data_IF_895908086368
#
_entry.id   IF_895908086368
#
_cell.length_a   1.000
_cell.length_b   1.000
_cell.length_c   1.000
_cell.angle_alpha   90.00
_cell.angle_beta   90.00
_cell.angle_gamma   90.00
#
_symmetry.space_group_name_H-M   'P 1'
#
loop_
_entity.id
_entity.type
_entity.pdbx_description
1 polymer ?
#
# COMPACT_ATOMS: atom_id res chain seq x y z
N UNK A 1 48.40 -2.56 -7.46
CA UNK A 1 47.38 -2.13 -8.61
C UNK A 1 46.27 -3.01 -8.64
N UNK A 2 47.12 -4.31 -8.52
CA UNK A 2 46.72 -5.69 -8.63
C UNK A 2 45.73 -6.21 -7.19
N UNK A 3 46.08 -5.74 -6.22
CA UNK A 3 45.72 -6.19 -5.10
C UNK A 3 44.37 -5.71 -4.95
N UNK A 4 44.10 -4.08 -5.43
CA UNK A 4 43.27 -3.53 -5.04
C UNK A 4 41.70 -4.07 -5.64
N UNK A 5 41.66 -4.73 -7.12
CA UNK A 5 41.33 -5.57 -7.84
C UNK A 5 40.76 -6.81 -7.30
N UNK A 6 41.29 -7.46 -6.31
CA UNK A 6 41.21 -8.47 -5.73
C UNK A 6 40.06 -8.23 -4.28
N UNK A 7 40.32 -7.54 -3.82
CA UNK A 7 39.84 -6.80 -2.77
C UNK A 7 37.93 -6.52 -3.10
N UNK A 8 37.88 -5.51 -4.19
CA UNK A 8 36.78 -5.45 -5.11
C UNK A 8 35.29 -6.03 -5.09
N UNK A 9 36.57 -7.38 -6.21
CA UNK A 9 35.93 -8.70 -6.42
C UNK A 9 35.09 -9.68 -5.21
N UNK A 10 36.09 -9.64 -3.58
CA UNK A 10 35.56 -10.23 -2.94
C UNK A 10 34.04 -9.60 -1.84
N UNK A 11 33.95 -8.00 -2.07
CA UNK A 11 32.47 -7.70 -1.70
C UNK A 11 31.61 -8.04 -2.47
N UNK A 12 31.65 -8.41 -3.87
CA UNK A 12 30.30 -8.66 -4.67
C UNK A 12 29.62 -10.16 -4.88
N UNK A 13 29.25 -10.34 -3.61
CA UNK A 13 28.82 -11.13 -3.22
C UNK A 13 27.47 -11.24 -3.06
N UNK A 14 26.42 -11.65 -4.37
CA UNK A 14 24.63 -11.25 -3.73
C UNK A 14 24.53 -12.22 -2.16
N UNK A 15 23.86 -11.03 -1.82
CA UNK A 15 23.45 -11.83 -0.85
C UNK A 15 22.09 -12.20 -1.08
N UNK A 16 22.08 -13.67 -1.71
CA UNK A 16 20.58 -14.51 -1.79
C UNK A 16 19.92 -14.10 -0.48
N UNK A 17 18.65 -13.62 -0.29
CA UNK A 17 18.03 -13.78 0.41
C UNK A 17 17.48 -15.78 0.16
N UNK A 18 17.95 -16.21 1.05
CA UNK A 18 17.32 -17.82 1.22
C UNK A 18 15.87 -17.74 1.12
N UNK A 19 14.97 -17.80 0.55
CA UNK A 19 13.33 -17.93 0.76
C UNK A 19 13.73 -19.00 1.35
N UNK A 20 13.35 -19.19 3.02
CA UNK A 20 13.47 -20.54 3.92
C UNK A 20 12.13 -21.41 3.47
N UNK A 21 11.86 -21.88 2.54
CA UNK A 21 10.53 -22.67 1.87
C UNK A 21 10.84 -23.67 3.42
N UNK A 22 10.08 -23.75 4.30
CA UNK A 22 9.36 -24.69 5.72
C UNK A 22 8.08 -25.63 5.27
N UNK A 23 8.58 -27.03 5.24
CA UNK A 23 8.27 -27.88 4.34
C UNK A 23 6.96 -28.12 5.87
N UNK A 24 5.78 -28.45 6.27
CA UNK A 24 4.94 -28.84 6.92
C UNK A 24 4.10 -30.04 6.77
N UNK A 25 4.44 -31.15 7.34
CA UNK A 25 3.15 -32.31 7.49
C UNK A 25 2.73 -32.88 8.74
N UNK A 26 1.67 -33.17 8.67
CA UNK A 26 1.12 -33.91 9.67
C UNK A 26 1.02 -36.20 9.30
N UNK A 27 1.63 -36.46 10.15
CA UNK A 27 2.03 -37.65 10.33
C UNK A 27 0.68 -38.63 10.57
N UNK A 28 0.71 -39.61 10.49
CA UNK A 28 -0.34 -40.54 11.12
C UNK A 28 -1.09 -40.78 11.99
N UNK A 29 0.00 -39.94 13.18
CA UNK A 29 -0.56 -40.22 14.86
C UNK A 29 -0.49 -39.04 15.03
N UNK A 30 -0.96 -37.59 14.37
CA UNK A 30 -1.06 -36.41 14.44
C UNK A 30 0.17 -34.96 15.07
N UNK A 31 1.34 -35.85 15.32
CA UNK A 31 2.08 -35.10 15.58
C UNK A 31 2.83 -34.03 13.88
N UNK A 32 3.04 -33.13 14.39
CA UNK A 32 3.35 -32.28 13.34
C UNK A 32 4.48 -31.91 13.52
N UNK A 33 5.51 -32.15 11.72
CA UNK A 33 6.50 -32.14 11.56
C UNK A 33 6.77 -31.10 10.81
N UNK A 34 8.19 -30.44 10.83
CA UNK A 34 8.60 -29.49 9.68
C UNK A 34 10.11 -29.70 9.57
N UNK A 35 10.03 -29.22 7.90
CA UNK A 35 11.34 -29.79 7.51
C UNK A 35 11.82 -28.76 6.40
N UNK A 36 13.31 -28.42 6.55
CA UNK A 36 13.86 -27.85 5.33
C UNK A 36 14.61 -28.13 3.72
N UNK A 37 14.18 -29.80 3.87
CA UNK A 37 14.45 -31.06 2.73
C UNK A 37 12.80 -31.54 2.31
N UNK A 38 12.51 -31.53 1.00
CA UNK A 38 11.27 -31.67 0.08
C UNK A 38 11.35 -33.38 0.37
N UNK A 39 9.62 -33.86 1.20
CA UNK A 39 9.67 -35.32 0.99
C UNK A 39 8.17 -35.65 0.29
N UNK A 40 8.22 -36.64 -0.57
CA UNK A 40 7.42 -36.68 -1.69
C UNK A 40 5.97 -36.99 -0.90
N UNK A 41 5.14 -35.56 -1.37
CA UNK A 41 3.53 -35.49 -0.87
C UNK A 41 3.24 -33.73 -0.14
N UNK A 42 5.08 -33.34 -0.04
CA UNK A 42 4.40 -32.09 0.34
C UNK A 42 3.63 -31.10 -0.54
N UNK A 43 2.94 -29.49 -0.29
CA UNK A 43 2.57 -29.13 -0.95
C UNK A 43 3.26 -27.74 -0.61
N UNK A 44 4.03 -26.79 -1.93
CA UNK A 44 4.88 -25.65 -1.74
C UNK A 44 3.91 -24.40 -1.57
N UNK A 45 4.46 -23.70 -0.07
CA UNK A 45 3.85 -22.76 0.00
C UNK A 45 4.96 -21.67 -0.21
N UNK A 46 4.58 -20.36 -0.89
CA UNK A 46 5.86 -19.66 -1.33
C UNK A 46 5.16 -18.28 -0.63
N UNK A 47 5.83 -17.78 0.71
CA UNK A 47 5.61 -16.66 1.16
C UNK A 47 6.39 -15.42 0.55
N UNK A 48 5.72 -14.62 -0.01
CA UNK A 48 5.81 -13.16 -0.36
C UNK A 48 5.96 -12.18 0.03
N UNK A 49 6.71 -11.46 0.24
CA UNK A 49 6.80 -10.16 1.04
C UNK A 49 6.10 -9.18 0.28
N UNK A 50 5.96 -8.25 1.33
CA UNK A 50 4.90 -7.04 0.79
C UNK A 50 5.31 -6.36 -0.63
N UNK A 51 4.58 -5.79 -1.27
CA UNK A 51 4.44 -4.91 -2.33
C UNK A 51 3.12 -4.42 -3.23
N UNK A 52 2.74 -3.54 -2.87
CA UNK A 52 1.54 -2.36 -3.84
C UNK A 52 0.58 -3.22 -4.77
N UNK A 53 -0.55 -2.97 -4.62
CA UNK A 53 -1.93 -2.35 -5.71
C UNK A 53 -1.93 -3.11 -6.89
N UNK A 54 -3.57 -4.08 -6.97
CA UNK A 54 -3.97 -3.16 -7.97
C UNK A 54 -5.80 -4.26 -7.28
N UNK A 55 -6.50 -3.42 -7.90
CA UNK A 55 -7.89 -3.63 -7.77
C UNK A 55 -8.29 -4.67 -9.24
N UNK A 56 -8.63 -5.42 -9.20
CA UNK A 56 -9.41 -6.49 -10.70
C UNK A 56 -10.34 -7.28 -9.96
N UNK A 57 -11.59 -7.11 -10.39
CA UNK A 57 -13.09 -8.12 -10.35
C UNK A 57 -12.57 -9.45 -10.41
N UNK A 58 -13.21 -10.12 -8.94
CA UNK A 58 -13.70 -11.29 -9.18
C UNK A 58 -13.14 -12.81 -9.23
N UNK A 59 -13.59 -13.98 -8.91
CA UNK A 59 -14.34 -14.68 -8.49
C UNK A 59 -14.78 -15.12 -7.06
N UNK A 60 -15.79 -15.25 -6.89
CA UNK A 60 -15.81 -15.54 -4.95
C UNK A 60 -15.29 -16.84 -5.04
N UNK A 61 -14.26 -17.45 -3.86
CA UNK A 61 -14.40 -18.28 -3.32
C UNK A 61 -15.02 -18.96 -2.54
N UNK A 62 -15.31 -20.12 -2.82
CA UNK A 62 -16.19 -20.49 -1.80
C UNK A 62 -15.05 -21.14 -0.78
N UNK A 63 -15.38 -20.72 0.36
CA UNK A 63 -14.93 -21.36 1.50
C UNK A 63 -15.33 -22.41 1.78
N UNK A 64 -14.60 -23.53 1.44
CA UNK A 64 -15.03 -25.12 1.88
C UNK A 64 -14.22 -24.92 2.69
N UNK A 65 -15.34 -25.44 4.17
CA UNK A 65 -15.15 -25.18 5.33
C UNK A 65 -14.36 -27.09 6.06
N UNK A 66 -12.95 -26.50 6.09
CA UNK A 66 -11.93 -27.12 6.36
C UNK A 66 -12.08 -26.85 8.33
N UNK A 67 -13.12 -27.87 8.67
CA UNK A 67 -12.58 -27.38 10.28
C UNK A 67 -11.71 -28.62 10.05
N UNK A 68 -10.66 -28.58 10.97
CA UNK A 68 -9.50 -30.09 11.35
C UNK A 68 -10.87 -30.49 12.42
N UNK A 69 -12.17 -31.08 12.53
CA UNK A 69 -13.07 -31.68 13.57
C UNK A 69 -11.68 -33.04 13.88
N UNK A 70 -10.96 -33.04 14.72
CA UNK A 70 -11.17 -34.21 15.97
C UNK A 70 -10.28 -34.67 17.15
N UNK A 71 -10.65 -33.49 17.88
CA UNK A 71 -10.84 -34.59 19.33
C UNK A 71 -12.05 -34.43 19.91
N UNK A 72 -12.64 -34.96 20.64
CA UNK A 72 -13.92 -35.20 20.91
C UNK A 72 -14.10 -34.69 22.37
N UNK A 73 -14.27 -33.42 22.23
CA UNK A 73 -14.94 -32.99 23.67
C UNK A 73 -16.17 -32.46 23.23
N UNK A 74 -16.86 -32.62 24.32
CA UNK A 74 -18.32 -32.03 25.14
C UNK A 74 -18.47 -30.91 24.50
N UNK A 75 -19.87 -30.28 23.74
CA UNK A 75 -20.37 -29.35 23.20
C UNK A 75 -19.78 -28.39 24.13
N UNK A 76 -19.57 -26.93 22.97
CA UNK A 76 -18.89 -25.64 23.43
C UNK A 76 -19.37 -25.66 25.60
N UNK A 77 -18.59 -25.83 26.45
CA UNK A 77 -18.83 -24.95 27.83
C UNK A 77 -19.44 -24.28 27.90
N UNK A 78 -19.19 -22.95 27.38
CA UNK A 78 -20.00 -21.79 27.46
C UNK A 78 -20.98 -21.53 25.78
N UNK A 79 -22.27 -21.09 26.13
CA UNK A 79 -23.04 -21.44 24.98
C UNK A 79 -23.23 -20.32 24.44
N UNK A 80 -22.93 -18.78 24.81
CA UNK A 80 -22.88 -17.74 24.01
C UNK A 80 -21.37 -17.63 24.43
N UNK A 81 -20.54 -16.92 23.28
CA UNK A 81 -19.04 -16.35 23.65
C UNK A 81 -18.37 -15.68 22.18
N UNK A 82 -18.85 -14.51 22.60
CA UNK A 82 -18.71 -12.87 21.62
C UNK A 82 -17.82 -12.05 22.26
N UNK A 83 -17.33 -11.20 21.22
CA UNK A 83 -17.26 -10.02 21.67
C UNK A 83 -17.37 -8.62 20.34
N UNK A 84 -18.79 -8.31 21.79
CA UNK A 84 -19.95 -7.68 21.05
C UNK A 84 -19.50 -6.23 20.89
N UNK A 85 -18.59 -5.89 21.41
CA UNK A 85 -18.05 -4.43 21.42
C UNK A 85 -16.09 -4.44 20.82
N UNK A 86 -15.68 -4.15 20.37
CA UNK A 86 -15.96 -3.28 18.70
C UNK A 86 -16.86 -4.21 18.05
N UNK A 87 -17.82 -3.65 17.62
CA UNK A 87 -18.22 -4.53 16.18
C UNK A 87 -17.25 -4.87 14.75
N UNK A 88 -17.60 -5.90 14.71
CA UNK A 88 -16.93 -6.55 13.24
C UNK A 88 -16.84 -5.32 11.88
N UNK A 89 -15.70 -4.79 11.47
CA UNK A 89 -15.67 -3.43 10.71
C UNK A 89 -15.60 -1.95 11.75
N UNK A 90 -15.85 -1.99 12.75
CA UNK A 90 -16.12 -0.62 13.37
C UNK A 90 -15.01 0.48 12.90
N UNK A 91 -15.26 1.55 13.05
CA UNK A 91 -14.09 2.46 13.25
C UNK A 91 -14.27 3.45 13.90
N UNK A 92 -12.62 3.55 14.48
CA UNK A 92 -12.75 4.20 15.79
C UNK A 92 -11.66 5.80 15.37
N UNK A 93 -12.64 6.77 14.98
CA UNK A 93 -11.60 7.92 14.63
C UNK A 93 -11.48 9.26 15.58
N UNK A 94 -10.59 9.67 15.69
CA UNK A 94 -9.72 10.65 16.74
C UNK A 94 -10.17 10.10 18.45
N UNK A 95 -10.19 8.79 18.58
CA UNK A 95 -10.02 7.98 20.24
C UNK A 95 -9.21 8.29 20.74
N UNK A 96 -7.84 8.82 19.91
CA UNK A 96 -6.78 8.61 21.06
C UNK A 96 -6.03 7.16 21.31
N UNK A 97 -6.44 6.61 20.81
CA UNK A 97 -6.03 5.13 20.66
C UNK A 97 -6.93 4.41 21.65
N UNK A 98 -8.16 4.77 22.52
CA UNK A 98 -8.88 4.63 22.94
C UNK A 98 -9.85 3.40 22.34
N UNK A 99 -10.27 2.18 22.86
CA UNK A 99 -11.22 1.69 21.74
C UNK A 99 -11.98 0.43 23.30
N UNK A 100 -13.31 0.58 23.36
CA UNK A 100 -13.94 0.39 24.30
C UNK A 100 -13.92 -1.37 23.83
N UNK A 101 -13.94 -2.95 24.57
CA UNK A 101 -14.03 -3.88 24.46
C UNK A 101 -14.57 -4.39 25.23
N UNK A 102 -15.95 -5.16 25.28
CA UNK A 102 -17.05 -5.24 25.96
C UNK A 102 -17.77 -7.24 25.15
N UNK A 103 -17.56 -8.32 26.23
CA UNK A 103 -17.46 -9.49 25.96
C UNK A 103 -18.27 -9.85 26.63
N UNK A 104 -19.58 -10.88 25.79
CA UNK A 104 -20.31 -11.71 26.56
C UNK A 104 -19.81 -12.94 26.57
N UNK A 105 -20.10 -13.59 28.12
CA UNK A 105 -19.95 -15.02 28.32
C UNK A 105 -21.28 -15.22 28.83
N UNK A 106 -21.64 -17.18 28.54
CA UNK A 106 -22.76 -17.03 29.23
C UNK A 106 -22.58 -18.62 29.07
N UNK A 107 -22.78 -19.42 30.09
CA UNK A 107 -23.06 -18.75 31.19
C UNK A 107 -21.62 -18.12 32.05
N UNK A 108 -21.89 -17.33 33.32
CA UNK A 108 -20.95 -16.86 34.10
C UNK A 108 -19.49 -17.64 33.99
N UNK A 109 -18.62 -17.20 33.44
CA UNK A 109 -17.45 -17.60 33.84
C UNK A 109 -17.24 -18.51 35.19
N UNK A 110 -16.60 -20.10 34.67
CA UNK A 110 -17.03 -21.17 35.49
C UNK A 110 -15.44 -20.60 36.64
N UNK A 111 -15.25 -21.71 37.64
CA UNK A 111 -14.46 -21.18 38.75
C UNK A 111 -13.44 -21.84 38.16
N UNK A 112 -11.79 -21.29 38.06
CA UNK A 112 -10.66 -21.69 37.55
C UNK A 112 -10.60 -21.22 36.50
N UNK A 113 -11.59 -20.76 35.65
CA UNK A 113 -11.25 -20.05 33.91
C UNK A 113 -11.07 -19.10 34.00
N UNK A 114 -10.10 -18.66 33.51
CA UNK A 114 -9.60 -17.39 33.14
C UNK A 114 -9.67 -16.71 31.51
N UNK A 115 -10.18 -15.68 31.35
CA UNK A 115 -10.58 -14.73 30.11
C UNK A 115 -9.25 -13.82 29.79
N UNK A 116 -8.78 -14.01 28.39
CA UNK A 116 -7.80 -13.77 28.01
C UNK A 116 -8.05 -12.84 26.74
N UNK A 117 -7.59 -11.65 26.59
CA UNK A 117 -7.55 -10.60 25.51
C UNK A 117 -6.37 -10.30 24.46
N UNK A 118 -6.85 -10.65 23.59
CA UNK A 118 -4.99 -11.16 22.34
C UNK A 118 -5.90 -9.76 21.36
N UNK A 119 -5.06 -8.93 21.18
CA UNK A 119 -4.53 -8.03 19.71
C UNK A 119 -3.62 -8.13 19.03
N UNK A 120 -4.14 -8.27 17.83
CA UNK A 120 -3.78 -8.60 16.88
C UNK A 120 -2.17 -10.34 16.95
N UNK A 121 -2.75 -10.71 18.28
CA UNK A 121 -2.13 -12.00 18.60
C UNK A 121 -1.38 -12.04 19.32
N UNK A 122 -1.28 -10.60 20.43
CA UNK A 122 -0.45 -10.68 21.03
C UNK A 122 -1.67 -10.08 22.57
N UNK A 123 -1.11 -10.65 24.03
CA UNK A 123 -1.90 -10.86 24.77
C UNK A 123 -2.07 -9.04 25.76
N UNK A 124 -3.48 -8.84 25.56
CA UNK A 124 -3.35 -7.46 26.33
C UNK A 124 -3.29 -7.16 27.68
N UNK A 125 -2.21 -6.48 27.93
CA UNK A 125 -1.56 -6.83 29.38
C UNK A 125 -2.57 -5.79 30.22
N UNK A 126 -3.10 -5.78 31.62
CA UNK A 126 -3.59 -5.58 32.81
C UNK A 126 -5.27 -5.78 32.22
N UNK A 127 -5.57 -6.68 31.02
CA UNK A 127 -7.08 -6.82 31.44
C UNK A 127 -6.77 -7.80 32.59
N UNK A 128 -8.10 -7.80 33.11
CA UNK A 128 -8.51 -8.83 34.75
C UNK A 128 -9.25 -10.15 33.97
N UNK A 129 -8.67 -11.19 34.67
CA UNK A 129 -9.29 -13.12 33.72
C UNK A 129 -10.93 -13.04 33.97
N UNK A 130 -11.31 -11.85 34.89
CA UNK A 130 -12.77 -12.35 35.56
C UNK A 130 -13.56 -11.05 34.50
N UNK A 131 -13.47 -10.10 33.64
CA UNK A 131 -13.58 -9.07 33.45
C UNK A 131 -14.28 -8.90 32.09
N UNK A 132 -15.31 -8.72 31.56
CA UNK A 132 -15.99 -8.57 30.75
C UNK A 132 -16.13 -7.44 29.79
N UNK A 133 -16.12 -6.23 30.50
CA UNK A 133 -15.47 -5.11 29.83
C UNK A 133 -14.20 -4.35 30.27
N UNK A 134 -13.20 -3.69 29.02
CA UNK A 134 -12.38 -3.36 29.54
C UNK A 134 -11.72 -2.36 28.20
N UNK A 135 -10.95 -1.10 28.14
CA UNK A 135 -10.49 -0.12 27.36
C UNK A 135 -9.50 -0.46 27.16
N UNK A 136 -9.11 -0.89 26.05
CA UNK A 136 -7.58 -0.81 25.56
C UNK A 136 -7.13 0.92 24.85
N UNK A 137 -6.00 0.99 25.38
CA UNK A 137 -5.13 2.19 25.41
C UNK A 137 -3.72 2.14 24.67
N UNK A 138 -4.04 3.34 24.12
CA UNK A 138 -3.03 3.14 22.70
C UNK A 138 -2.72 2.62 22.05
N UNK A 139 -3.68 1.94 21.35
CA UNK A 139 -3.85 1.18 20.38
C UNK A 139 -3.50 2.12 19.19
N UNK A 140 -2.18 1.58 18.56
CA UNK A 140 -1.99 2.75 17.20
C UNK A 140 -3.12 2.85 16.06
N UNK A 141 -2.41 3.61 14.90
CA UNK A 141 -3.83 3.59 13.60
C UNK A 141 -2.97 2.36 13.14
N UNK A 142 -4.53 2.02 12.51
CA UNK A 142 -4.73 1.34 11.79
C UNK A 142 -5.51 -0.15 11.72
N UNK A 143 -5.45 -1.36 10.76
CA UNK A 143 -6.72 -2.26 11.06
C UNK A 143 -6.12 -3.15 12.15
N UNK A 144 -7.19 -3.49 13.59
CA UNK A 144 -6.45 -4.56 14.62
C UNK A 144 -7.73 -5.49 14.34
N UNK A 145 -7.23 -6.84 15.04
CA UNK A 145 -7.90 -7.89 15.06
C UNK A 145 -7.65 -8.12 16.75
N UNK A 146 -9.02 -8.56 17.09
CA UNK A 146 -9.59 -8.29 18.70
C UNK A 146 -10.32 -9.83 18.46
N UNK A 147 -9.17 -11.08 19.39
CA UNK A 147 -9.83 -12.44 20.06
C UNK A 147 -10.06 -12.72 21.71
N UNK A 148 -10.92 -12.91 21.92
CA UNK A 148 -11.01 -13.47 23.65
C UNK A 148 -11.31 -15.03 23.72
N UNK A 149 -10.19 -15.30 24.74
CA UNK A 149 -9.95 -16.69 24.98
C UNK A 149 -10.12 -16.86 26.13
N UNK A 150 -11.07 -18.27 26.54
CA UNK A 150 -11.11 -18.90 27.72
C UNK A 150 -10.13 -20.32 27.95
N UNK A 151 -9.35 -19.84 29.24
CA UNK A 151 -8.06 -20.58 29.57
C UNK A 151 -8.89 -21.77 30.55
N UNK A 152 -8.71 -23.06 31.34
CA UNK A 152 -8.50 -23.33 32.41
C UNK A 152 -7.01 -23.26 32.90
N UNK A 153 -7.46 -23.87 34.27
CA UNK A 153 -6.39 -23.67 35.38
C UNK A 153 -4.91 -23.89 35.06
N UNK A 154 -5.19 -24.81 34.12
CA UNK A 154 -3.62 -25.63 33.39
C UNK A 154 -2.73 -24.52 32.17
N UNK A 155 -3.98 -23.34 32.19
CA UNK A 155 -3.35 -21.96 31.27
C UNK A 155 -3.76 -23.27 29.54
N UNK A 156 -4.61 -24.43 29.31
CA UNK A 156 -5.45 -24.73 28.20
C UNK A 156 -6.08 -23.76 27.80
N UNK A 157 -6.49 -23.72 26.19
CA UNK A 157 -7.13 -23.23 25.27
C UNK A 157 -8.76 -24.06 25.87
N UNK A 158 -9.56 -23.58 26.79
CA UNK A 158 -11.19 -24.15 26.65
C UNK A 158 -12.22 -23.74 25.32
N UNK A 159 -12.26 -22.45 25.10
CA UNK A 159 -12.65 -21.97 23.75
C UNK A 159 -12.53 -20.34 23.58
N UNK A 160 -12.55 -20.11 22.36
CA UNK A 160 -12.59 -18.72 21.61
C UNK A 160 -13.24 -17.86 21.03
N UNK A 161 -13.72 -16.91 21.21
CA UNK A 161 -14.33 -15.74 20.16
C UNK A 161 -14.19 -16.10 18.77
N UNK A 162 -15.14 -15.57 18.23
CA UNK A 162 -14.73 -15.46 16.57
C UNK A 162 -13.66 -13.92 16.48
N UNK A 163 -12.42 -13.78 15.67
CA UNK A 163 -11.85 -12.72 15.45
C UNK A 163 -12.56 -11.71 14.63
N UNK A 164 -12.94 -10.44 16.00
CA UNK A 164 -13.32 -9.26 15.01
C UNK A 164 -12.45 -8.41 14.82
N UNK A 165 -12.61 -7.62 13.91
CA UNK A 165 -11.79 -6.65 13.03
C UNK A 165 -12.24 -5.05 13.48
N UNK A 166 -11.24 -4.40 13.65
CA UNK A 166 -11.80 -2.98 13.53
C UNK A 166 -10.42 -2.08 13.05
N UNK A 167 -10.97 -0.65 12.69
CA UNK A 167 -9.60 0.48 12.44
C UNK A 167 -9.92 1.52 13.62
N UNK A 168 -8.53 1.84 13.71
CA UNK A 168 -8.13 2.80 14.23
C UNK A 168 -7.66 4.42 13.45
N UNK A 169 -8.08 5.19 13.62
CA UNK A 169 -7.84 6.32 12.79
C UNK A 169 -7.80 8.06 13.12
N UNK A 170 -6.82 8.06 12.96
CA UNK A 170 -6.64 9.95 13.41
C UNK A 170 -6.55 10.62 12.92
N UNK A 171 -7.33 11.53 12.98
CA UNK A 171 -7.67 12.72 11.40
C UNK A 171 -6.30 13.81 11.50
N UNK A 172 -5.38 14.29 10.80
CA UNK A 172 -4.68 15.36 11.25
C UNK A 172 -5.41 16.94 11.30
N UNK A 173 -5.42 17.53 12.20
CA UNK A 173 -5.68 19.09 12.65
C UNK A 173 -4.83 19.67 11.96
N UNK A 174 -3.73 19.35 10.90
CA UNK A 174 -3.13 20.14 10.38
C UNK A 174 -4.32 21.05 9.47
N UNK A 175 -4.08 22.15 9.54
CA UNK A 175 -4.55 23.54 8.69
C UNK A 175 -3.59 23.83 7.73
N UNK A 176 -4.04 23.65 6.41
CA UNK A 176 -3.37 24.01 5.42
C UNK A 176 -2.97 25.67 6.37
N UNK A 177 -1.86 26.64 5.86
CA UNK A 177 -1.40 27.68 6.25
C UNK A 177 -2.39 28.72 5.55
N UNK A 178 -3.13 29.31 5.99
CA UNK A 178 -3.84 30.47 5.68
C UNK A 178 -3.46 31.56 6.03
N UNK A 179 -2.41 31.74 5.22
CA UNK A 179 -1.87 32.76 5.33
C UNK A 179 -2.70 33.93 3.80
N UNK A 180 -1.56 35.43 3.94
CA UNK A 180 -1.89 35.91 3.16
C UNK A 180 -1.27 35.95 1.32
N UNK A 181 -0.89 34.87 1.81
CA UNK A 181 0.15 34.40 0.23
C UNK A 181 -0.62 33.05 -0.30
N UNK A 182 -1.57 32.85 -0.05
CA UNK A 182 -2.28 32.27 -1.55
C UNK A 182 -2.80 33.88 -2.20
N UNK A 183 -1.45 33.92 -2.93
CA UNK A 183 -1.97 34.87 -3.76
C UNK A 183 -2.52 34.35 -5.52
N UNK A 184 -4.02 34.93 -5.80
CA UNK A 184 -4.71 34.64 -6.40
C UNK A 184 -4.00 33.90 -7.54
N UNK A 185 -3.87 32.78 -8.58
CA UNK A 185 -3.50 32.98 -9.67
C UNK A 185 -4.14 34.53 -10.45
N UNK A 186 -2.27 35.08 -10.77
CA UNK A 186 -2.45 36.23 -11.80
C UNK A 186 -3.61 36.31 -12.48
N UNK A 187 -4.49 37.08 -12.31
CA UNK A 187 -5.49 37.36 -13.81
C UNK A 187 -4.81 36.92 -15.29
N UNK A 188 -5.36 36.57 -16.07
CA UNK A 188 -5.32 36.66 -17.72
C UNK A 188 -4.60 38.02 -17.66
N UNK A 189 -3.93 38.11 -17.73
CA UNK A 189 -3.64 39.80 -18.36
C UNK A 189 -4.32 39.75 -20.05
N UNK A 190 -5.65 40.41 -20.20
CA UNK A 190 -6.27 40.63 -21.67
C UNK A 190 -5.00 40.89 -22.54
N UNK A 191 -4.12 39.52 -23.26
CA UNK A 191 -3.45 39.56 -24.37
C UNK A 191 -3.38 40.90 -25.03
N UNK A 192 -2.60 42.09 -24.87
CA UNK A 192 -2.59 42.85 -25.62
C UNK A 192 -2.29 42.66 -27.14
N UNK A 193 -2.85 43.41 -27.68
CA UNK A 193 -2.81 43.07 -29.83
C UNK A 193 -1.84 42.84 -30.11
N UNK A 194 -0.32 42.45 -29.17
CA UNK A 194 0.87 42.04 -29.77
C UNK A 194 1.24 41.05 -30.57
N UNK A 195 0.21 39.65 -29.82
CA UNK A 195 0.30 38.45 -30.63
C UNK A 195 -1.21 37.84 -31.45
N UNK A 196 -1.69 39.23 -31.99
CA UNK A 196 -2.29 38.36 -33.62
C UNK A 196 -1.91 37.62 -34.19
N UNK A 197 -2.83 35.95 -33.62
CA UNK A 197 -2.64 35.51 -34.81
C UNK A 197 -2.55 35.65 -36.16
N UNK A 198 -1.61 35.94 -36.93
CA UNK A 198 -1.67 36.37 -38.42
C UNK A 198 -3.36 35.40 -39.21
N UNK A 199 -4.22 36.02 -39.69
CA UNK A 199 -5.08 35.59 -40.31
C UNK A 199 -4.84 34.63 -41.22
N UNK A 200 -3.82 35.21 -41.90
CA UNK A 200 -3.29 34.43 -43.43
C UNK A 200 -2.12 34.36 -43.06
N UNK A 201 -1.29 32.95 -43.76
CA UNK A 201 -0.16 32.71 -43.42
C UNK A 201 0.43 33.56 -44.68
N UNK A 202 1.63 34.46 -44.49
CA UNK A 202 2.33 35.12 -45.65
C UNK A 202 2.86 34.21 -46.99
N UNK A 203 2.18 34.38 -48.05
CA UNK A 203 2.72 33.83 -49.01
C UNK A 203 3.99 33.76 -49.60
N UNK A 204 4.43 32.70 -49.55
CA UNK A 204 6.17 32.37 -50.10
C UNK A 204 7.00 33.62 -50.87
N UNK A 205 6.06 34.55 -51.76
CA UNK A 205 6.39 36.05 -52.12
C UNK A 205 7.37 36.94 -50.90
N UNK A 206 5.90 37.05 -50.33
CA UNK A 206 6.18 37.90 -49.16
C UNK A 206 7.36 37.55 -48.08
N UNK A 207 7.39 36.29 -47.76
CA UNK A 207 9.06 35.55 -46.60
C UNK A 207 10.08 35.67 -47.67
N UNK A 208 10.28 35.50 -48.78
CA UNK A 208 11.16 35.23 -49.71
C UNK A 208 11.45 35.96 -51.13
N UNK A 209 10.93 36.94 -51.06
CA UNK A 209 10.96 37.97 -52.39
C UNK A 209 10.18 37.15 -53.49
N UNK A 210 10.77 38.20 -54.66
CA UNK A 210 10.12 37.78 -56.20
C UNK A 210 11.40 36.29 -56.51
N UNK A 211 10.82 35.55 -57.30
CA UNK A 211 11.74 34.72 -57.81
C UNK A 211 12.71 35.07 -59.22
N UNK A 212 13.70 34.72 -58.82
CA UNK A 212 14.79 35.24 -59.62
C UNK A 212 14.37 34.76 -61.22
N UNK A 213 14.58 35.44 -62.24
CA UNK A 213 14.15 34.87 -63.95
C UNK A 213 15.45 33.86 -64.11
N UNK A 214 14.74 32.63 -64.44
CA UNK A 214 15.85 31.85 -64.89
C UNK A 214 16.29 31.54 -66.25
N UNK A 215 17.58 31.69 -66.39
CA UNK A 215 17.81 31.20 -67.96
C UNK A 215 17.31 30.16 -68.65
N UNK A 216 16.30 29.89 -69.50
CA UNK A 216 16.36 28.54 -69.71
C UNK A 216 17.59 27.37 -70.35
N UNK A 217 18.03 28.29 -70.93
CA UNK A 217 19.32 27.71 -72.10
C UNK A 217 20.61 27.60 -70.93
N UNK A 218 20.75 27.88 -69.60
CA UNK A 218 21.80 27.47 -68.38
C UNK A 218 21.17 27.36 -67.32
N UNK A 219 19.96 27.31 -67.10
CA UNK A 219 19.19 26.64 -65.54
C UNK A 219 19.93 27.69 -64.56
N UNK A 220 19.95 28.59 -65.06
CA UNK A 220 21.20 30.02 -63.70
C UNK A 220 19.90 30.98 -63.75
N UNK A 221 20.40 31.65 -62.45
CA UNK A 221 19.12 33.08 -62.39
C UNK A 221 20.38 34.14 -63.26
N UNK A 222 19.42 34.89 -63.25
CA UNK A 222 19.82 35.97 -64.73
C UNK A 222 19.87 37.50 -63.78
N UNK A 223 21.60 36.92 -63.64
CA UNK A 223 22.21 38.83 -63.00
C UNK A 223 22.14 39.63 -64.19
N UNK A 224 21.23 40.71 -62.90
CA UNK A 224 21.61 41.96 -63.72
C UNK A 224 22.61 42.42 -63.59
N UNK A 225 23.35 42.85 -64.53
CA UNK A 225 24.63 43.92 -64.35
C UNK A 225 24.37 44.63 -63.92
N UNK A 226 25.20 45.29 -63.08
CA UNK A 226 24.99 46.20 -62.02
C UNK A 226 25.87 47.54 -62.97
N UNK A 227 25.45 48.17 -63.48
CA UNK A 227 25.94 49.15 -64.21
C UNK A 227 26.93 49.97 -63.29
N UNK A 228 28.28 50.63 -63.93
CA UNK A 228 29.33 50.59 -63.36
C UNK A 228 29.09 52.43 -62.58
N UNK A 229 29.59 52.94 -61.69
CA UNK A 229 29.00 54.01 -61.35
C UNK A 229 29.77 55.24 -62.15
N UNK A 230 29.36 55.94 -63.27
CA UNK A 230 30.25 56.97 -63.67
C UNK A 230 31.11 57.78 -62.29
N UNK A 231 32.33 58.49 -62.65
CA UNK A 231 32.77 59.05 -61.92
C UNK A 231 32.07 60.45 -61.62
N UNK A 232 32.17 61.01 -60.20
CA UNK A 232 31.44 62.04 -59.33
C UNK A 232 32.52 63.14 -59.97
N UNK A 233 31.55 64.27 -60.33
CA UNK A 233 31.87 65.73 -60.86
C UNK A 233 31.46 66.65 -59.67
N UNK A 234 33.02 67.33 -58.61
CA UNK A 234 32.48 68.36 -57.83
C UNK A 234 32.81 69.27 -58.43
N UNK A 235 32.37 70.33 -57.90
CA UNK A 235 31.83 72.03 -58.07
C UNK A 235 30.60 72.00 -57.57
#
# INVERSE_FOLDING_TARGET
MRTVLFLLAFLAIPAFAAQQVVWKWVDGDGVTHYSDRPVPGATRMEISGGGERSATSAPTPSFSSGSPQKEAQEGPTYRNFEIWKPADGESFINSGGVVPVNIRVEPELQAGHELNLYLDGRLVEGFEPSATSYELKEVPRGSHRLIAVINDQRRARVQETAPVAFVVRQESIANPPVGPALRPPPKPTPRGAANKLLTQQPGYAALNGARPRIDPATNLPVRKSRAKPGPGKGG
#
